data_IF_302711740739
#
_entry.id   IF_302711740739
#
_cell.length_a   1.000
_cell.length_b   1.000
_cell.length_c   1.000
_cell.angle_alpha   90.00
_cell.angle_beta   90.00
_cell.angle_gamma   90.00
#
_symmetry.space_group_name_H-M   'P 1'
#
loop_
_entity.id
_entity.type
_entity.pdbx_description
1 polymer ?
#
# COMPACT_ATOMS: atom_id res chain seq x y z
N UNK A 1 -9.36 -3.33 2.15
CA UNK A 1 -10.96 -2.42 2.19
C UNK A 1 -10.87 -2.59 3.70
N UNK A 2 -10.27 -2.82 5.18
CA UNK A 2 -10.28 -2.32 6.01
C UNK A 2 -10.44 -0.75 6.28
N UNK A 3 -9.56 0.38 5.82
CA UNK A 3 -9.12 2.05 5.78
C UNK A 3 -10.47 2.20 5.90
N UNK A 4 -11.76 2.15 5.22
CA UNK A 4 -12.82 3.25 5.08
C UNK A 4 -13.98 3.14 6.46
N UNK A 5 -13.49 1.80 6.82
CA UNK A 5 -14.41 1.75 7.90
C UNK A 5 -13.37 1.86 9.30
N UNK A 6 -12.69 2.47 9.36
CA UNK A 6 -11.86 2.60 10.44
C UNK A 6 -11.91 3.82 11.02
N UNK A 7 -11.91 4.46 10.04
CA UNK A 7 -12.40 6.16 10.35
C UNK A 7 -13.82 6.99 10.95
N UNK A 8 -14.77 6.00 10.15
CA UNK A 8 -16.07 6.19 10.85
C UNK A 8 -15.94 5.34 12.45
N UNK A 9 -15.51 4.40 12.50
CA UNK A 9 -15.82 3.58 13.64
C UNK A 9 -14.83 4.01 15.33
N UNK A 10 -13.67 4.15 14.57
CA UNK A 10 -12.43 3.60 15.24
C UNK A 10 -11.27 4.69 15.63
N UNK A 11 -11.91 6.16 15.44
CA UNK A 11 -11.36 7.60 15.70
C UNK A 11 -11.23 7.72 17.46
N UNK A 12 -12.59 7.69 17.81
CA UNK A 12 -13.13 7.62 19.13
C UNK A 12 -13.34 6.15 19.83
N UNK A 13 -12.60 5.15 19.96
CA UNK A 13 -13.39 3.91 20.61
C UNK A 13 -13.99 3.99 21.95
N UNK A 14 -15.15 3.52 21.88
CA UNK A 14 -15.74 3.12 23.76
C UNK A 14 -14.87 2.60 24.50
N UNK A 15 -15.45 2.65 25.88
CA UNK A 15 -14.55 1.67 26.57
C UNK A 15 -15.01 0.09 26.35
N UNK A 16 -16.50 -0.36 26.11
CA UNK A 16 -17.34 -1.35 25.68
C UNK A 16 -16.50 -1.51 24.62
N UNK A 17 -15.91 -0.89 23.16
CA UNK A 17 -15.53 -1.08 21.80
C UNK A 17 -14.25 -1.73 22.70
N UNK A 18 -13.16 -1.15 23.32
CA UNK A 18 -11.81 -1.38 23.54
C UNK A 18 -11.58 -2.89 24.33
N UNK A 19 -12.88 -3.32 25.22
CA UNK A 19 -12.79 -4.39 25.88
C UNK A 19 -13.08 -5.37 24.92
N UNK A 20 -14.13 -5.36 23.93
CA UNK A 20 -14.26 -6.25 22.78
C UNK A 20 -13.25 -6.39 22.01
N UNK A 21 -12.38 -5.32 21.75
CA UNK A 21 -11.19 -5.76 20.76
C UNK A 21 -10.29 -6.62 21.68
N UNK A 22 -9.94 -6.50 22.87
CA UNK A 22 -8.95 -7.08 23.38
C UNK A 22 -9.16 -8.17 23.57
N UNK A 23 -10.63 -8.49 24.09
CA UNK A 23 -11.26 -10.06 23.74
C UNK A 23 -10.93 -10.98 22.38
N UNK A 24 -11.38 -10.31 21.38
CA UNK A 24 -10.95 -10.92 20.05
C UNK A 24 -9.81 -11.06 19.73
N UNK A 25 -8.18 -9.90 20.52
CA UNK A 25 -6.72 -10.57 20.13
C UNK A 25 -6.72 -11.29 21.18
N UNK A 26 -7.19 -11.73 22.32
CA UNK A 26 -6.36 -12.55 23.44
C UNK A 26 -6.41 -13.62 22.95
N UNK A 27 -7.42 -14.66 22.17
CA UNK A 27 -6.89 -15.70 21.34
C UNK A 27 -5.77 -15.74 20.98
N UNK A 28 -5.51 -15.41 20.02
CA UNK A 28 -4.52 -15.04 18.95
C UNK A 28 -2.66 -15.31 19.85
N UNK A 29 -2.82 -13.95 21.01
CA UNK A 29 -1.89 -13.82 21.39
C UNK A 29 -1.47 -15.10 22.58
N UNK A 30 -2.62 -15.96 22.75
CA UNK A 30 -2.34 -17.37 23.66
C UNK A 30 -2.39 -18.16 22.56
N UNK A 31 -2.39 -18.11 21.34
CA UNK A 31 -2.10 -19.18 20.11
C UNK A 31 -0.25 -19.24 19.87
N UNK A 32 0.01 -17.70 19.78
CA UNK A 32 1.28 -17.45 19.92
C UNK A 32 2.42 -18.08 21.21
N UNK A 33 2.13 -17.26 22.07
CA UNK A 33 2.54 -17.71 23.40
C UNK A 33 2.54 -19.22 23.95
N UNK A 34 1.65 -19.46 23.72
CA UNK A 34 1.39 -21.13 24.62
C UNK A 34 1.26 -21.72 26.09
N UNK A 35 2.44 -21.51 26.59
CA UNK A 35 2.87 -21.84 27.78
C UNK A 35 1.93 -20.67 28.53
N UNK A 36 1.85 -19.63 27.83
CA UNK A 36 1.38 -18.47 28.97
C UNK A 36 0.19 -18.19 28.99
N UNK A 37 -0.73 -19.29 29.45
CA UNK A 37 -2.00 -19.40 29.47
C UNK A 37 -2.81 -18.31 30.29
N UNK A 38 -2.57 -18.03 31.34
CA UNK A 38 -2.89 -17.43 32.51
C UNK A 38 -2.20 -15.75 32.70
N UNK A 39 -1.30 -16.13 31.78
CA UNK A 39 -1.19 -14.48 32.26
C UNK A 39 -1.77 -13.47 31.33
N UNK A 40 -1.66 -12.12 31.52
CA UNK A 40 -2.75 -10.69 31.81
C UNK A 40 -2.14 -10.68 29.86
N UNK A 41 -3.24 -10.37 29.48
CA UNK A 41 -3.09 -9.21 28.05
C UNK A 41 -1.97 -8.54 28.01
N UNK A 42 -2.11 -7.64 28.89
CA UNK A 42 -1.38 -6.30 28.23
C UNK A 42 0.13 -7.07 29.07
N UNK A 43 0.45 -8.04 29.59
CA UNK A 43 1.84 -8.23 29.46
C UNK A 43 1.91 -9.50 28.18
N UNK A 44 1.27 -10.24 27.96
CA UNK A 44 1.32 -10.63 26.79
C UNK A 44 1.44 -9.75 25.31
N UNK A 45 1.10 -8.38 24.76
CA UNK A 45 1.25 -7.63 24.08
C UNK A 45 2.35 -6.97 24.43
N UNK A 46 3.09 -7.29 25.48
CA UNK A 46 4.31 -6.44 25.91
C UNK A 46 5.01 -7.35 25.18
N UNK A 47 5.38 -8.87 25.67
CA UNK A 47 6.28 -10.06 25.63
C UNK A 47 6.29 -10.25 24.04
N UNK A 48 5.38 -10.00 23.42
CA UNK A 48 5.04 -10.57 21.90
C UNK A 48 5.56 -9.41 21.03
N UNK A 49 5.42 -8.30 21.54
CA UNK A 49 5.63 -6.82 20.65
C UNK A 49 4.62 -6.21 19.70
N UNK A 50 3.20 -6.91 20.31
CA UNK A 50 2.18 -6.65 19.54
C UNK A 50 1.47 -5.78 20.47
N UNK A 51 1.27 -4.69 19.74
CA UNK A 51 0.66 -3.74 20.18
C UNK A 51 -0.91 -3.80 20.65
N UNK A 52 -1.58 -3.10 21.59
CA UNK A 52 -3.07 -3.63 21.43
C UNK A 52 -3.98 -2.79 20.16
N UNK A 53 -4.96 -3.91 20.29
CA UNK A 53 -5.72 -3.99 18.85
C UNK A 53 -6.09 -2.59 18.42
N UNK A 54 -6.61 -2.13 19.68
CA UNK A 54 -8.13 -1.00 19.71
C UNK A 54 -6.92 0.59 19.57
N UNK A 55 -5.56 0.27 19.53
CA UNK A 55 -4.77 1.32 19.20
C UNK A 55 -4.00 1.45 18.00
N UNK A 56 -3.62 0.15 17.28
CA UNK A 56 -4.02 -0.08 15.80
C UNK A 56 -4.80 0.56 14.72
N UNK A 57 -5.96 0.13 15.93
CA UNK A 57 -7.43 0.26 14.83
C UNK A 57 -7.63 2.14 14.84
N UNK A 58 -7.06 2.62 16.08
CA UNK A 58 -6.76 4.32 15.91
C UNK A 58 -5.82 4.98 15.05
N UNK A 59 -4.94 4.68 15.32
CA UNK A 59 -3.74 4.58 14.23
C UNK A 59 -4.14 4.87 12.99
N UNK A 60 -4.56 3.58 12.25
CA UNK A 60 -5.16 3.53 11.03
C UNK A 60 -6.24 4.58 10.43
N UNK A 61 -6.96 4.76 11.50
CA UNK A 61 -8.34 5.25 11.15
C UNK A 61 -7.77 7.15 11.33
N UNK A 62 -7.14 7.60 12.33
CA UNK A 62 -6.70 8.23 12.03
C UNK A 62 -5.30 8.98 10.85
N UNK A 63 -4.71 7.77 10.52
CA UNK A 63 -3.87 7.96 9.12
C UNK A 63 -4.53 8.51 8.08
N UNK A 64 -5.73 7.06 7.38
CA UNK A 64 -6.94 7.59 6.93
C UNK A 64 -7.43 8.88 6.76
N UNK A 65 -8.51 9.18 8.11
CA UNK A 65 -8.60 10.19 7.95
C UNK A 65 -8.32 11.63 8.09
N UNK A 66 -6.65 11.30 7.87
CA UNK A 66 -5.85 12.77 7.48
C UNK A 66 -5.21 12.38 6.11
N UNK A 67 -4.22 11.61 6.15
CA UNK A 67 -3.99 11.29 4.57
C UNK A 67 -4.60 11.15 4.05
N UNK A 68 -5.93 10.47 3.64
CA UNK A 68 -6.43 9.79 2.61
C UNK A 68 -7.73 10.85 2.49
N UNK A 69 -8.64 10.88 3.50
CA UNK A 69 -10.01 11.81 3.27
C UNK A 69 -9.71 13.50 3.58
N UNK A 70 -8.04 13.68 4.02
CA UNK A 70 -8.07 15.20 4.10
C UNK A 70 -8.72 15.74 5.18
N UNK A 71 -8.95 15.12 5.99
CA UNK A 71 -9.94 15.56 6.93
C UNK A 71 -8.68 16.19 8.64
N UNK A 72 -9.20 17.50 8.78
CA UNK A 72 -8.43 17.83 9.92
C UNK A 72 -9.27 17.47 11.18
N UNK A 73 -8.41 16.42 12.26
CA UNK A 73 -8.78 16.16 13.44
C UNK A 73 -8.36 17.71 14.60
N UNK A 74 -8.96 17.07 15.08
CA UNK A 74 -8.73 17.99 16.64
C UNK A 74 -7.51 18.71 17.02
N UNK A 75 -7.12 20.04 17.15
CA UNK A 75 -5.78 20.22 17.77
C UNK A 75 -5.38 19.51 19.20
N UNK A 76 -7.01 18.98 19.83
CA UNK A 76 -6.08 18.21 21.21
C UNK A 76 -5.28 17.25 21.29
N UNK A 77 -5.43 16.51 19.83
CA UNK A 77 -4.63 15.17 19.56
C UNK A 77 -3.27 14.96 18.78
N UNK A 78 -3.72 16.12 17.59
CA UNK A 78 -2.09 16.43 16.90
C UNK A 78 -2.13 17.91 16.25
N UNK A 79 -1.05 19.25 16.26
CA UNK A 79 -1.16 19.81 15.50
C UNK A 79 -0.90 19.73 14.03
N UNK A 80 -0.74 18.66 13.49
CA UNK A 80 -0.16 18.30 12.20
C UNK A 80 -1.69 18.54 11.22
N UNK A 81 -1.43 19.80 10.53
CA UNK A 81 -2.51 19.58 9.23
C UNK A 81 -2.76 18.86 8.20
N UNK A 82 -3.51 18.54 7.29
CA UNK A 82 -3.51 17.87 6.25
C UNK A 82 -2.52 18.18 5.57
N UNK A 83 -2.34 19.78 5.30
CA UNK A 83 -1.39 20.71 4.24
C UNK A 83 -0.29 20.41 4.56
N UNK A 84 0.69 19.52 6.04
CA UNK A 84 1.73 19.07 6.49
C UNK A 84 2.15 17.90 5.67
N UNK A 85 1.33 17.18 5.45
CA UNK A 85 1.48 16.06 4.87
C UNK A 85 2.21 15.94 3.45
N UNK A 86 2.79 14.89 3.28
CA UNK A 86 3.27 14.64 1.92
C UNK A 86 2.43 13.92 1.42
N UNK A 87 1.79 14.34 0.04
CA UNK A 87 0.88 12.99 -0.29
C UNK A 87 2.17 12.08 -1.48
N UNK A 88 1.59 10.93 -0.89
CA UNK A 88 2.05 9.91 -1.84
C UNK A 88 1.59 10.35 -3.03
N UNK A 89 2.26 9.97 -3.88
CA UNK A 89 1.81 10.19 -5.46
C UNK A 89 1.04 8.71 -5.85
N UNK A 90 -0.11 9.24 -6.05
CA UNK A 90 -1.05 7.84 -6.40
C UNK A 90 -0.23 7.56 -8.32
N UNK A 91 0.09 6.40 -8.16
CA UNK A 91 1.13 6.32 -9.31
C UNK A 91 0.36 6.79 -10.85
N UNK A 92 1.16 6.73 -11.86
CA UNK A 92 1.11 7.31 -12.94
C UNK A 92 -0.34 7.24 -13.37
N UNK A 93 -1.01 8.57 -13.39
CA UNK A 93 -2.10 8.60 -14.05
C UNK A 93 -2.46 8.58 -15.25
N UNK A 94 -1.01 8.83 -15.79
CA UNK A 94 -0.91 8.61 -17.57
C UNK A 94 -1.01 7.52 -18.17
N UNK A 95 -1.39 6.79 -18.28
CA UNK A 95 -1.39 5.49 -19.47
C UNK A 95 -0.05 5.80 -20.45
N UNK A 96 1.08 5.06 -21.08
CA UNK A 96 2.10 5.50 -21.85
C UNK A 96 1.08 5.30 -23.17
N UNK A 97 -0.30 4.47 -23.72
CA UNK A 97 -0.30 5.34 -24.57
C UNK A 97 -1.52 6.73 -24.89
N UNK A 98 -1.45 7.25 -23.40
CA UNK A 98 -2.09 8.63 -23.84
C UNK A 98 -0.94 9.54 -24.80
N UNK A 99 0.45 9.09 -24.27
CA UNK A 99 1.94 10.06 -24.66
C UNK A 99 2.61 9.27 -26.02
N UNK A 100 1.82 8.71 -26.95
CA UNK A 100 2.26 8.04 -27.90
C UNK A 100 2.24 9.73 -29.22
N UNK A 101 3.09 9.60 -29.43
CA UNK A 101 3.35 11.06 -30.22
C UNK A 101 2.64 10.64 -31.99
N UNK A 102 1.99 10.90 -32.60
CA UNK A 102 1.00 10.18 -33.46
C UNK A 102 2.22 9.63 -34.94
N UNK A 103 3.58 9.63 -34.75
CA UNK A 103 4.65 9.79 -35.97
C UNK A 103 4.92 8.32 -35.29
N UNK A 104 4.46 8.06 -34.38
CA UNK A 104 5.52 6.66 -33.50
C UNK A 104 5.09 5.55 -34.10
N UNK A 105 3.84 5.15 -34.46
CA UNK A 105 3.29 3.67 -35.19
C UNK A 105 3.34 3.72 -36.73
N UNK A 106 4.09 3.82 -38.01
CA UNK A 106 3.62 4.07 -39.08
C UNK A 106 3.02 2.58 -39.13
N UNK A 107 2.00 2.32 -39.68
CA UNK A 107 1.42 0.98 -39.88
C UNK A 107 1.67 1.14 -41.94
N UNK A 108 2.60 1.64 -42.26
CA UNK A 108 2.47 1.37 -43.66
C UNK A 108 3.01 -0.09 -43.79
N UNK A 109 2.67 -1.03 -44.46
CA UNK A 109 2.27 -2.15 -45.07
C UNK A 109 3.74 -2.14 -45.82
N UNK A 110 4.49 -2.73 -44.91
CA UNK A 110 5.99 -2.79 -44.97
C UNK A 110 6.61 -3.19 -46.82
N UNK A 111 6.24 -2.45 -47.94
CA UNK A 111 7.01 -2.88 -49.31
C UNK A 111 7.33 -1.63 -49.31
N UNK A 112 7.54 -0.36 -48.95
CA UNK A 112 8.36 0.85 -49.33
C UNK A 112 9.57 1.18 -48.77
N UNK A 113 10.40 0.10 -47.80
CA UNK A 113 11.68 0.66 -47.27
C UNK A 113 12.76 -0.66 -47.37
N UNK A 114 12.54 -1.10 -48.97
CA UNK A 114 13.87 -1.97 -49.21
C UNK A 114 14.73 -1.20 -49.83
N UNK A 115 14.44 0.46 -50.49
CA UNK A 115 15.14 0.83 -50.78
C UNK A 115 16.77 1.99 -50.42
N UNK A 116 16.52 1.49 -48.86
CA UNK A 116 18.02 2.47 -48.26
C UNK A 116 18.77 1.38 -47.49
N UNK A 117 19.41 0.45 -48.22
CA UNK A 117 20.70 0.23 -47.53
C UNK A 117 21.69 0.61 -47.06
N UNK A 118 21.16 1.05 -45.41
CA UNK A 118 22.10 0.85 -44.17
C UNK A 118 21.51 -0.60 -43.38
N UNK A 119 22.23 -1.18 -43.58
CA UNK A 119 22.16 -2.89 -42.75
C UNK A 119 22.20 -2.00 -41.86
N UNK A 120 21.21 -1.81 -40.79
CA UNK A 120 21.39 -1.52 -39.17
C UNK A 120 20.63 -3.25 -39.23
N UNK A 121 22.40 -3.84 -38.11
CA UNK A 121 21.95 -5.18 -38.06
C UNK A 121 21.70 -5.15 -36.45
N UNK A 122 19.89 -5.26 -36.33
CA UNK A 122 19.68 -4.97 -34.85
C UNK A 122 19.84 -6.26 -33.93
N UNK A 123 20.66 -6.76 -33.03
CA UNK A 123 20.72 -7.90 -32.48
C UNK A 123 20.43 -7.82 -31.25
N UNK A 124 19.05 -8.75 -30.90
CA UNK A 124 18.86 -8.53 -29.34
C UNK A 124 19.68 -10.23 -29.03
N UNK A 125 19.37 -10.27 -27.56
CA UNK A 125 20.43 -11.18 -27.33
C UNK A 125 20.11 -12.62 -26.87
N UNK A 126 19.10 -12.95 -27.40
CA UNK A 126 18.34 -14.32 -27.52
C UNK A 126 18.50 -15.53 -28.94
N UNK A 127 18.87 -14.59 -30.19
CA UNK A 127 19.42 -15.56 -31.11
C UNK A 127 20.54 -16.64 -30.97
N UNK A 128 20.78 -17.51 -31.22
CA UNK A 128 21.62 -18.51 -31.08
C UNK A 128 22.03 -18.45 -32.29
N UNK A 129 23.46 -18.10 -32.80
CA UNK A 129 23.47 -18.72 -34.14
C UNK A 129 23.79 -20.03 -34.61
N UNK A 130 23.41 -19.86 -35.89
CA UNK A 130 23.98 -21.15 -36.85
C UNK A 130 24.82 -22.48 -36.47
N UNK A 131 26.27 -21.85 -35.71
CA UNK A 131 27.16 -22.66 -35.46
C UNK A 131 27.04 -22.41 -33.14
N UNK A 132 26.07 -23.13 -33.37
CA UNK A 132 25.64 -22.70 -31.61
C UNK A 132 26.94 -23.16 -30.59
N UNK A 133 27.21 -23.13 -29.90
CA UNK A 133 28.05 -23.50 -28.57
C UNK A 133 27.88 -24.80 -28.37
#
# INVERSE_FOLDING_TARGET
>A
MLAQGSSAWCLNPTIKMKRKLSSIQRPFLLHISGAYRTTPTAALQTILGIPPLHMQLQFEARFTTTYRLRIPLPPIITDIQPQDLEMKATGWSTHPSEHLKPNQLSFEDGEAYIARKVIINIFTDGSKTEHGV
#
